data_IF_391948336562
#
_entry.id   IF_391948336562
#
_cell.length_a   1.000
_cell.length_b   1.000
_cell.length_c   1.000
_cell.angle_alpha   90.00
_cell.angle_beta   90.00
_cell.angle_gamma   90.00
#
_symmetry.space_group_name_H-M   'P 1'
#
loop_
_entity.id
_entity.type
_entity.pdbx_description
1 polymer ?
#
# COMPACT_ATOMS: atom_id res chain seq x y z
N UNK A 1 29.06 30.31 14.17
CA UNK A 1 29.05 29.25 14.08
C UNK A 1 29.01 28.96 12.47
N UNK A 2 29.56 27.37 12.35
CA UNK A 2 29.45 27.14 11.26
C UNK A 2 28.87 27.09 10.04
N UNK A 3 28.84 27.34 8.67
CA UNK A 3 27.82 27.48 7.70
C UNK A 3 27.56 26.28 7.63
N UNK A 4 26.19 25.51 7.61
CA UNK A 4 25.72 24.61 6.71
C UNK A 4 26.01 24.89 5.18
N UNK A 5 26.91 23.36 4.57
CA UNK A 5 27.14 23.74 2.99
C UNK A 5 25.76 23.42 2.15
N UNK A 6 25.13 24.27 1.56
CA UNK A 6 24.38 24.76 0.53
C UNK A 6 23.68 23.07 0.11
N UNK A 7 24.38 22.10 -0.37
CA UNK A 7 24.19 20.86 -0.96
C UNK A 7 22.85 20.27 0.37
N UNK A 8 23.40 20.57 1.45
CA UNK A 8 22.47 19.39 2.90
C UNK A 8 21.64 20.39 3.47
N UNK A 9 21.59 21.58 2.86
CA UNK A 9 20.06 22.50 2.89
C UNK A 9 19.40 21.97 2.04
N UNK A 10 19.85 21.86 0.72
CA UNK A 10 19.09 20.81 -0.45
C UNK A 10 18.42 19.84 -0.16
N UNK A 11 19.43 18.98 0.71
CA UNK A 11 18.87 17.64 0.94
C UNK A 11 17.92 17.73 2.03
N UNK A 12 17.92 18.94 2.92
CA UNK A 12 17.09 19.12 3.96
C UNK A 12 15.18 19.94 3.73
N UNK A 13 15.64 20.34 2.37
CA UNK A 13 14.65 21.92 2.02
C UNK A 13 13.77 21.55 2.44
N UNK A 14 13.26 20.22 2.29
CA UNK A 14 11.25 19.74 2.55
C UNK A 14 11.26 20.18 4.50
N UNK A 15 12.50 20.02 5.12
CA UNK A 15 12.20 20.42 6.53
C UNK A 15 12.49 21.48 6.85
N UNK A 16 13.18 22.73 5.86
CA UNK A 16 13.57 23.73 6.19
C UNK A 16 11.87 25.07 6.80
N UNK A 17 11.57 26.03 7.39
CA UNK A 17 11.21 26.59 7.67
C UNK A 17 11.23 27.60 6.16
N UNK A 18 9.47 28.43 6.01
CA UNK A 18 9.70 29.11 4.48
C UNK A 18 10.67 30.73 4.67
N UNK A 19 10.84 31.19 5.83
CA UNK A 19 11.92 31.94 5.71
C UNK A 19 13.50 30.84 5.41
N UNK A 20 13.90 29.95 5.66
CA UNK A 20 15.26 29.27 5.00
C UNK A 20 15.33 28.70 3.86
N UNK A 21 13.86 28.32 3.07
CA UNK A 21 13.94 27.92 1.94
C UNK A 21 13.89 29.11 1.04
N UNK A 22 13.41 30.29 1.36
CA UNK A 22 13.93 31.21 0.64
C UNK A 22 15.08 32.08 0.51
N UNK A 23 16.19 31.60 1.90
CA UNK A 23 17.54 32.07 1.81
C UNK A 23 18.37 31.18 1.03
N UNK A 24 17.51 29.94 0.84
CA UNK A 24 18.33 29.15 -0.17
C UNK A 24 18.24 28.74 -1.79
N UNK A 25 16.89 29.34 -2.14
CA UNK A 25 16.35 30.48 -3.13
C UNK A 25 17.15 31.10 -3.75
N UNK A 26 17.33 32.22 -2.97
CA UNK A 26 18.29 33.17 -3.45
C UNK A 26 19.44 32.68 -3.10
N UNK A 27 20.37 31.68 -2.58
CA UNK A 27 21.83 31.15 -2.69
C UNK A 27 21.69 30.58 -4.28
N UNK A 28 20.55 29.96 -4.39
CA UNK A 28 20.95 29.10 -5.92
C UNK A 28 20.78 29.72 -6.81
N UNK A 29 20.05 31.11 -6.53
CA UNK A 29 20.33 31.74 -8.20
C UNK A 29 21.55 32.12 -8.51
N UNK A 30 22.69 32.14 -7.62
CA UNK A 30 23.76 32.62 -7.89
C UNK A 30 25.07 31.51 -8.09
N UNK A 31 24.15 30.36 -8.27
CA UNK A 31 24.74 28.85 -8.46
C UNK A 31 24.11 27.99 -9.24
N UNK A 32 24.20 28.46 -10.32
CA UNK A 32 23.41 27.18 -11.88
C UNK A 32 23.61 25.76 -11.90
N UNK A 33 25.10 25.60 -11.36
CA UNK A 33 25.22 24.06 -11.22
C UNK A 33 24.39 23.10 -9.94
N UNK A 34 23.40 24.36 -9.49
CA UNK A 34 23.23 23.14 -8.11
C UNK A 34 21.29 23.47 -8.13
N UNK A 35 21.07 23.91 -9.98
CA UNK A 35 18.99 24.09 -10.37
C UNK A 35 18.77 22.72 -10.44
N UNK A 36 19.06 21.98 -10.90
CA UNK A 36 18.58 20.22 -11.14
C UNK A 36 18.53 19.70 -9.36
N UNK A 37 19.18 20.08 -8.73
CA UNK A 37 18.85 19.62 -6.95
C UNK A 37 17.89 20.21 -6.63
N UNK A 38 17.85 21.59 -6.89
CA UNK A 38 16.93 22.29 -6.21
C UNK A 38 15.78 22.55 -6.42
N UNK A 39 15.32 21.94 -7.87
CA UNK A 39 13.65 21.85 -9.02
C UNK A 39 13.41 20.19 -7.82
N UNK A 40 14.45 19.25 -7.85
CA UNK A 40 13.72 18.24 -7.42
C UNK A 40 12.78 18.56 -5.72
N UNK A 41 14.51 19.20 -4.96
CA UNK A 41 14.25 19.64 -3.64
C UNK A 41 12.97 20.67 -3.38
N UNK A 42 12.36 21.32 -4.03
CA UNK A 42 10.80 22.24 -4.26
C UNK A 42 9.92 21.26 -5.25
N UNK A 43 10.01 20.12 -5.56
CA UNK A 43 8.98 19.55 -5.98
C UNK A 43 8.67 18.70 -4.79
N UNK A 44 9.68 17.82 -4.16
CA UNK A 44 9.26 17.13 -3.20
C UNK A 44 8.75 18.04 -1.83
N UNK A 45 9.39 19.20 -1.20
CA UNK A 45 8.72 20.22 -0.04
C UNK A 45 7.60 20.19 -0.82
N UNK A 46 7.35 21.17 -2.25
CA UNK A 46 5.76 21.21 -2.73
C UNK A 46 4.72 19.69 -1.90
N UNK A 47 5.29 18.99 -2.34
CA UNK A 47 4.57 17.26 -1.91
C UNK A 47 4.22 17.21 -0.71
N UNK A 48 5.16 17.72 -0.08
CA UNK A 48 5.20 17.23 1.65
C UNK A 48 4.49 18.74 2.17
N UNK A 49 4.47 19.55 1.75
CA UNK A 49 3.70 20.83 2.38
C UNK A 49 2.13 20.66 1.58
N UNK A 50 1.96 20.01 0.75
CA UNK A 50 0.08 19.66 -0.05
C UNK A 50 -0.06 18.58 1.13
N UNK A 51 0.61 17.70 2.28
CA UNK A 51 0.22 16.35 2.63
C UNK A 51 -0.23 17.27 4.19
N UNK A 52 0.80 18.15 4.31
CA UNK A 52 0.31 19.22 5.61
C UNK A 52 -0.79 19.94 5.80
N UNK A 53 -1.25 20.44 4.65
CA UNK A 53 -2.16 21.26 4.36
C UNK A 53 -3.38 20.58 3.77
N UNK A 54 -3.87 19.29 4.53
CA UNK A 54 -5.10 18.75 3.54
C UNK A 54 -6.73 19.42 3.55
N UNK A 55 -6.48 20.76 3.88
CA UNK A 55 -8.01 21.56 3.30
C UNK A 55 -8.13 21.68 1.85
N UNK A 56 -7.08 22.21 1.47
CA UNK A 56 -6.74 22.87 0.03
C UNK A 56 -6.62 21.76 -0.91
N UNK A 57 -5.65 20.72 -0.82
CA UNK A 57 -5.43 19.72 -1.80
C UNK A 57 -6.80 18.55 -1.87
N UNK A 58 -7.33 17.94 -0.71
CA UNK A 58 -8.96 17.44 -1.14
C UNK A 58 -9.74 18.69 -1.41
N UNK A 59 -9.62 19.51 -1.75
CA UNK A 59 -10.97 20.71 -2.51
C UNK A 59 -10.20 20.67 -3.67
N UNK A 60 -8.92 20.91 -4.38
CA UNK A 60 -8.70 20.74 -5.27
C UNK A 60 -8.38 19.43 -6.72
N UNK A 61 -8.42 18.37 -5.29
CA UNK A 61 -8.59 16.73 -5.96
C UNK A 61 -9.58 16.49 -6.33
N UNK A 62 -10.45 17.16 -5.55
CA UNK A 62 -11.98 16.72 -5.93
C UNK A 62 -12.90 17.37 -6.76
N UNK A 63 -12.34 18.71 -6.72
CA UNK A 63 -12.65 19.84 -8.06
C UNK A 63 -12.33 19.70 -9.16
N UNK A 64 -11.49 18.80 -9.58
CA UNK A 64 -10.17 18.50 -10.66
C UNK A 64 -11.30 16.46 -10.72
N UNK A 65 -11.15 15.96 -9.97
CA UNK A 65 -11.77 14.53 -10.55
C UNK A 65 -12.99 14.69 -11.01
N UNK A 66 -14.10 15.43 -9.76
CA UNK A 66 -15.53 15.52 -10.54
C UNK A 66 -15.44 16.85 -11.61
N UNK A 67 -14.50 16.86 -12.15
CA UNK A 67 -14.70 18.12 -13.03
C UNK A 67 -15.52 19.19 -13.32
N UNK A 68 -15.51 19.72 -11.82
CA UNK A 68 -16.52 21.15 -11.11
C UNK A 68 -15.62 22.17 -10.71
N UNK A 69 -14.30 22.25 -11.46
CA UNK A 69 -13.75 23.49 -12.32
C UNK A 69 -14.04 23.70 -13.67
N UNK A 70 -14.73 22.95 -14.30
CA UNK A 70 -14.88 23.36 -15.40
C UNK A 70 -16.84 24.15 -15.57
N UNK A 71 -16.55 24.99 -15.75
CA UNK A 71 -17.79 25.95 -15.98
C UNK A 71 -19.36 25.00 -17.10
N UNK A 72 -18.28 24.73 -17.67
CA UNK A 72 -19.21 23.60 -18.88
C UNK A 72 -19.75 22.70 -18.44
N UNK A 73 -20.83 22.03 -18.81
CA UNK A 73 -21.66 20.51 -18.03
C UNK A 73 -20.66 19.18 -19.24
N UNK A 74 -20.66 18.26 -19.02
CA UNK A 74 -19.97 17.28 -19.44
C UNK A 74 -20.54 17.15 -20.97
N UNK A 75 -19.72 16.79 -21.94
CA UNK A 75 -20.13 16.23 -23.26
C UNK A 75 -21.33 15.41 -23.38
N UNK A 76 -22.41 15.12 -24.17
CA UNK A 76 -23.01 14.08 -24.35
C UNK A 76 -22.62 12.67 -24.16
N UNK A 77 -21.39 12.85 -25.03
CA UNK A 77 -20.66 11.25 -25.39
C UNK A 77 -20.01 11.09 -23.70
N UNK A 78 -20.00 11.79 -22.97
CA UNK A 78 -19.12 11.72 -21.28
C UNK A 78 -20.12 11.43 -20.96
N UNK A 79 -21.44 11.83 -20.51
CA UNK A 79 -22.85 11.54 -19.87
C UNK A 79 -22.95 10.26 -20.42
N UNK A 80 -23.19 9.92 -21.33
CA UNK A 80 -23.29 8.40 -22.29
C UNK A 80 -22.62 7.38 -21.24
N UNK A 81 -21.28 7.82 -21.32
CA UNK A 81 -19.57 6.80 -21.14
C UNK A 81 -20.02 6.60 -19.27
N UNK A 82 -20.53 7.97 -18.85
CA UNK A 82 -20.69 8.27 -17.40
C UNK A 82 -21.92 7.02 -16.81
N UNK A 83 -22.78 6.89 -17.64
CA UNK A 83 -23.93 6.16 -17.38
C UNK A 83 -24.00 4.57 -17.53
N UNK A 84 -23.05 4.43 -18.26
CA UNK A 84 -22.71 2.97 -18.64
C UNK A 84 -21.76 2.37 -17.91
N UNK A 85 -20.54 3.42 -17.44
CA UNK A 85 -20.13 2.90 -16.11
C UNK A 85 -20.79 3.05 -14.86
N UNK A 86 -21.81 3.25 -14.20
CA UNK A 86 -22.71 3.39 -13.77
C UNK A 86 -23.60 2.13 -13.30
N UNK A 87 -24.32 1.32 -14.90
CA UNK A 87 -24.67 0.47 -14.92
C UNK A 87 -23.98 -0.58 -14.98
N UNK A 88 -22.64 -0.61 -15.24
CA UNK A 88 -22.00 -1.58 -15.09
C UNK A 88 -20.98 -2.12 -13.46
N UNK A 89 -21.33 -1.40 -13.19
CA UNK A 89 -20.84 -1.18 -11.60
C UNK A 89 -22.15 -1.61 -10.26
N UNK A 90 -21.51 -2.82 -9.88
CA UNK A 90 -22.69 -3.54 -8.88
C UNK A 90 -22.85 -2.60 -8.25
N UNK A 91 -24.19 -2.80 -7.15
CA UNK A 91 -24.39 -1.65 -6.20
C UNK A 91 -22.84 -1.57 -5.39
N UNK A 92 -22.13 -0.60 -4.70
CA UNK A 92 -21.25 -0.98 -3.58
C UNK A 92 -21.87 -0.95 -2.02
N UNK A 93 -23.34 -1.16 -1.76
CA UNK A 93 -23.77 -1.41 -0.97
C UNK A 93 -24.16 -2.93 -0.74
N UNK A 94 -24.54 -3.46 -1.93
CA UNK A 94 -24.86 -5.12 -1.95
C UNK A 94 -23.24 -5.59 -2.38
N UNK A 95 -22.36 -4.73 -3.12
CA UNK A 95 -20.94 -5.61 -2.68
C UNK A 95 -20.87 -5.48 -1.07
N UNK A 96 -20.59 -4.23 -0.67
CA UNK A 96 -20.10 -4.42 0.88
C UNK A 96 -21.17 -5.50 1.74
N UNK A 97 -22.55 -5.45 1.72
CA UNK A 97 -23.11 -6.46 2.54
C UNK A 97 -22.56 -8.26 2.16
N UNK A 98 -22.12 -8.30 0.58
CA UNK A 98 -21.82 -9.23 0.14
C UNK A 98 -20.63 -9.60 0.84
N UNK A 99 -19.69 -9.20 0.90
CA UNK A 99 -18.23 -9.23 1.22
C UNK A 99 -17.83 -8.91 3.07
N UNK A 100 -19.00 -8.83 3.69
CA UNK A 100 -19.19 -8.76 5.24
C UNK A 100 -19.68 -9.69 5.67
N UNK A 101 -21.00 -9.83 5.03
CA UNK A 101 -21.99 -10.78 5.78
C UNK A 101 -22.55 -9.74 6.93
N UNK A 102 -22.88 -8.26 6.84
CA UNK A 102 -23.10 -7.18 7.63
C UNK A 102 -24.01 -6.16 6.77
N UNK A 103 -26.26 -6.03 6.65
CA UNK A 103 -26.62 -5.35 6.53
C UNK A 103 -26.20 -3.97 7.04
N UNK A 104 -26.11 -3.02 6.55
CA UNK A 104 -26.17 -1.56 7.09
C UNK A 104 -27.79 -1.06 7.23
N UNK A 105 -28.06 -0.91 8.30
CA UNK A 105 -29.19 0.04 8.76
C UNK A 105 -29.73 0.84 7.62
N UNK A 106 -30.69 0.57 7.37
CA UNK A 106 -31.52 1.93 6.13
C UNK A 106 -31.08 3.22 6.49
N UNK A 107 -30.66 4.45 6.01
CA UNK A 107 -30.71 5.92 6.63
C UNK A 107 -31.38 6.42 7.25
N UNK A 108 -31.28 6.55 8.76
CA UNK A 108 -32.35 7.23 9.32
C UNK A 108 -32.91 8.46 8.97
N UNK A 109 -34.13 8.03 8.13
CA UNK A 109 -34.80 9.65 7.70
C UNK A 109 -34.80 10.63 8.68
N UNK A 110 -33.81 11.52 9.01
CA UNK A 110 -33.94 12.46 10.12
C UNK A 110 -35.81 13.21 9.85
N UNK A 111 -36.57 12.82 10.21
CA UNK A 111 -37.96 13.53 9.95
C UNK A 111 -38.38 13.91 11.54
N UNK A 112 -37.78 14.86 12.60
CA UNK A 112 -38.11 14.86 14.27
C UNK A 112 -38.95 16.30 13.09
N UNK A 113 -40.50 16.04 13.32
CA UNK A 113 -41.48 17.13 13.26
C UNK A 113 -42.82 17.26 12.82
N UNK A 114 -43.04 16.89 14.04
CA UNK A 114 -44.78 17.05 14.82
C UNK A 114 -46.12 16.29 14.08
N UNK A 115 -46.65 15.93 14.87
CA UNK A 115 -47.87 15.45 14.93
C UNK A 115 -49.19 16.22 14.47
N UNK A 116 -50.34 14.86 13.64
CA UNK A 116 -51.55 15.22 13.65
C UNK A 116 -52.22 14.13 12.62
N UNK A 117 -53.18 13.27 12.97
CA UNK A 117 -53.85 12.45 12.44
C UNK A 117 -54.82 13.32 11.43
N UNK A 118 -54.79 13.58 10.17
CA UNK A 118 -56.08 13.66 9.47
C UNK A 118 -56.20 13.48 8.27
N UNK A 119 -57.05 12.38 8.11
CA UNK A 119 -57.77 12.01 6.59
C UNK A 119 -56.93 12.30 5.25
N UNK A 120 -57.03 11.06 4.74
CA UNK A 120 -56.60 10.68 3.29
C UNK A 120 -58.04 11.75 2.19
N UNK A 121 -57.93 12.20 1.07
CA UNK A 121 -58.49 11.32 -0.09
C UNK A 121 -56.81 11.82 -1.16
N UNK A 122 -57.30 11.19 -1.83
CA UNK A 122 -56.02 10.76 -3.57
C UNK A 122 -56.52 11.86 -4.38
N UNK A 123 -55.35 12.16 -4.33
CA UNK A 123 -55.34 12.25 -6.21
C UNK A 123 -54.27 13.31 -6.85
N UNK A 124 -53.81 12.46 -8.26
CA UNK A 124 -53.13 12.93 -8.96
C UNK A 124 -51.36 12.78 -9.31
N UNK A 125 -51.49 11.95 -10.63
CA UNK A 125 -50.13 11.80 -10.69
C UNK A 125 -49.11 13.40 -11.62
N UNK A 126 -47.88 13.12 -10.79
CA UNK A 126 -46.93 14.49 -11.36
C UNK A 126 -45.35 13.67 -10.37
N UNK A 127 -44.54 13.99 -11.14
CA UNK A 127 -43.37 14.00 -10.87
C UNK A 127 -42.55 12.99 -10.37
N UNK A 128 -41.79 11.93 -11.64
CA UNK A 128 -40.50 11.58 -10.97
C UNK A 128 -39.40 12.32 -10.39
N UNK A 129 -39.65 13.40 -9.23
CA UNK A 129 -38.57 13.86 -8.92
C UNK A 129 -36.99 13.42 -9.23
N UNK A 130 -36.51 13.38 -10.56
CA UNK A 130 -34.76 13.83 -10.15
C UNK A 130 -34.54 13.88 -9.03
N UNK A 131 -34.08 13.48 -7.86
CA UNK A 131 -33.70 13.03 -6.88
C UNK A 131 -32.20 14.34 -7.06
N UNK A 132 -31.89 15.40 -7.00
CA UNK A 132 -31.02 16.26 -6.95
C UNK A 132 -30.28 15.99 -5.96
N UNK A 133 -29.19 14.57 -5.93
CA UNK A 133 -28.46 14.68 -4.79
C UNK A 133 -28.19 16.19 -4.69
N UNK A 134 -27.87 16.66 -3.78
CA UNK A 134 -27.18 18.04 -3.21
C UNK A 134 -25.54 18.23 -3.41
N UNK A 135 -25.05 18.98 -3.99
CA UNK A 135 -23.34 18.69 -4.91
C UNK A 135 -22.55 18.56 -2.98
N UNK A 136 -22.92 19.10 -2.28
CA UNK A 136 -22.75 19.35 -1.02
C UNK A 136 -22.64 18.08 -0.45
N UNK A 137 -23.09 16.82 -0.73
CA UNK A 137 -22.95 15.66 -0.12
C UNK A 137 -22.10 14.91 -0.76
N UNK A 138 -22.15 14.96 -1.64
CA UNK A 138 -21.15 14.30 -2.65
C UNK A 138 -19.26 14.89 -2.26
N UNK A 139 -19.47 16.27 -2.21
CA UNK A 139 -17.99 17.13 -2.02
C UNK A 139 -17.72 16.27 -0.38
N UNK A 140 -18.81 15.83 0.73
CA UNK A 140 -18.24 15.69 1.96
C UNK A 140 -17.70 14.22 1.81
N UNK A 141 -18.15 13.39 0.84
CA UNK A 141 -18.16 12.27 0.86
C UNK A 141 -16.40 12.08 0.26
N UNK A 142 -16.37 12.61 -0.78
CA UNK A 142 -14.94 12.73 -1.97
C UNK A 142 -13.94 13.17 -0.72
N UNK A 143 -13.97 14.09 0.09
CA UNK A 143 -13.28 14.90 1.26
C UNK A 143 -13.09 13.91 2.32
N UNK A 144 -13.71 12.99 2.86
CA UNK A 144 -13.40 11.78 3.47
C UNK A 144 -12.95 10.68 2.84
N UNK A 145 -13.01 10.29 1.62
CA UNK A 145 -12.15 9.50 0.73
C UNK A 145 -11.07 9.98 0.67
N UNK A 146 -10.41 11.11 0.13
CA UNK A 146 -8.72 11.53 0.35
C UNK A 146 -8.02 11.55 1.53
N UNK A 147 -9.66 11.86 2.40
CA UNK A 147 -8.60 12.39 4.23
C UNK A 147 -8.44 10.67 4.69
N UNK A 148 -9.14 9.59 4.36
CA UNK A 148 -8.79 7.92 4.74
C UNK A 148 -7.28 7.59 3.57
N UNK A 149 -7.78 8.33 2.71
CA UNK A 149 -6.31 7.45 1.40
C UNK A 149 -4.95 8.23 1.82
N UNK A 150 -4.97 9.88 2.36
CA UNK A 150 -4.26 10.33 2.93
C UNK A 150 -3.09 9.70 4.63
N UNK A 151 -4.51 9.58 4.99
CA UNK A 151 -4.03 9.27 6.67
C UNK A 151 -3.51 7.52 6.09
N UNK A 152 -3.89 6.78 5.52
CA UNK A 152 -3.70 5.48 4.83
C UNK A 152 -2.18 5.64 4.43
N UNK A 153 -2.00 6.66 3.50
CA UNK A 153 -0.83 6.75 3.14
C UNK A 153 0.43 7.02 4.08
N UNK A 154 0.13 8.11 5.14
CA UNK A 154 1.23 8.12 6.04
C UNK A 154 1.38 7.40 7.18
N UNK A 155 0.49 7.00 7.45
CA UNK A 155 0.07 5.35 8.32
C UNK A 155 1.18 4.53 7.85
N UNK A 156 1.58 4.46 6.56
CA UNK A 156 1.97 2.90 5.70
C UNK A 156 3.80 3.97 5.52
N UNK A 157 3.59 4.87 4.86
CA UNK A 157 4.93 5.44 5.56
C UNK A 157 5.52 5.72 7.08
N UNK A 158 5.23 6.06 7.84
CA UNK A 158 5.70 5.89 9.23
C UNK A 158 5.86 4.46 9.47
N UNK A 159 5.11 3.53 9.10
CA UNK A 159 5.41 1.88 9.25
C UNK A 159 6.43 1.42 8.73
N UNK A 160 6.45 1.90 7.19
CA UNK A 160 7.99 1.56 6.62
C UNK A 160 8.91 1.62 7.18
N UNK A 161 8.82 3.13 7.85
CA UNK A 161 10.12 3.55 8.64
C UNK A 161 10.64 2.99 10.17
N UNK A 162 9.79 2.30 10.68
CA UNK A 162 9.88 1.28 11.80
C UNK A 162 9.73 0.25 11.86
N UNK A 163 9.58 -0.52 10.69
CA UNK A 163 9.95 -2.18 10.27
C UNK A 163 11.41 -2.34 10.59
N UNK A 164 12.00 -3.43 11.71
CA UNK A 164 13.12 -3.78 11.53
C UNK A 164 13.58 -4.01 10.29
N UNK A 165 15.44 -3.70 10.10
CA UNK A 165 16.30 -4.02 9.36
C UNK A 165 15.75 -5.73 8.66
N UNK A 166 16.13 -6.41 9.92
CA UNK A 166 15.85 -7.89 9.62
C UNK A 166 14.40 -8.39 8.72
N UNK A 167 13.60 -7.57 8.95
CA UNK A 167 12.25 -7.89 8.46
C UNK A 167 12.34 -7.52 6.74
N UNK A 168 13.27 -6.38 6.75
CA UNK A 168 13.25 -5.74 5.53
C UNK A 168 14.35 -6.68 4.31
N UNK A 169 15.52 -6.71 5.21
CA UNK A 169 16.23 -8.10 4.42
C UNK A 169 16.35 -9.76 4.33
N UNK A 170 14.90 -10.01 5.36
CA UNK A 170 14.72 -11.43 4.99
C UNK A 170 12.83 -10.98 4.52
N UNK A 171 12.94 -10.42 3.22
CA UNK A 171 11.33 -10.19 2.64
C UNK A 171 11.30 -11.70 1.99
N UNK A 172 9.89 -11.65 2.43
CA UNK A 172 9.59 -13.60 2.15
C UNK A 172 8.40 -13.02 0.75
N UNK A 173 8.10 -11.89 0.37
CA UNK A 173 7.12 -11.97 -0.45
C UNK A 173 7.46 -12.32 -2.13
N UNK A 174 8.87 -11.48 -2.17
CA UNK A 174 9.91 -12.36 -3.47
C UNK A 174 9.39 -13.45 -3.50
N UNK A 175 9.29 -14.26 -2.64
CA UNK A 175 8.82 -16.28 -3.07
C UNK A 175 7.87 -16.34 -3.67
N UNK A 176 6.88 -15.93 -3.22
CA UNK A 176 5.37 -15.88 -3.46
C UNK A 176 5.40 -15.54 -5.13
N UNK A 177 5.82 -14.15 -5.43
CA UNK A 177 6.17 -13.38 -6.26
C UNK A 177 6.63 -14.00 -7.41
N UNK A 178 7.63 -14.75 -6.97
CA UNK A 178 9.11 -15.12 -8.34
C UNK A 178 8.57 -16.60 -8.64
N UNK A 179 7.59 -17.66 -7.69
CA UNK A 179 7.14 -18.54 -8.12
C UNK A 179 6.08 -19.17 -9.02
N UNK A 180 6.48 -20.10 -9.98
CA UNK A 180 5.56 -20.36 -11.09
C UNK A 180 5.23 -21.68 -11.24
N UNK A 181 4.41 -21.82 -11.20
CA UNK A 181 3.71 -23.41 -10.69
C UNK A 181 3.90 -23.94 -12.37
N UNK A 182 4.78 -25.15 -12.53
CA UNK A 182 5.07 -26.22 -13.39
C UNK A 182 3.53 -27.22 -13.34
N UNK A 183 2.84 -27.49 -14.24
CA UNK A 183 1.66 -28.48 -13.90
C UNK A 183 2.08 -30.07 -13.90
N UNK A 184 1.40 -30.80 -13.22
CA UNK A 184 1.70 -32.64 -13.18
C UNK A 184 3.35 -32.58 -12.62
N UNK A 185 3.80 -31.59 -12.34
CA UNK A 185 5.29 -31.66 -11.29
C UNK A 185 4.86 -31.80 -9.60
N UNK A 186 4.91 -32.92 -9.24
CA UNK A 186 4.35 -33.52 -7.56
C UNK A 186 5.64 -32.35 -7.27
N UNK A 187 6.73 -32.07 -7.10
CA UNK A 187 7.95 -31.34 -6.41
C UNK A 187 7.43 -29.62 -6.74
N UNK A 188 6.85 -29.48 -7.71
CA UNK A 188 6.13 -27.90 -7.86
C UNK A 188 4.74 -27.43 -7.12
N UNK A 189 3.83 -29.01 -6.83
CA UNK A 189 2.78 -29.02 -6.65
C UNK A 189 2.99 -28.78 -4.76
N UNK A 190 3.88 -29.37 -4.33
CA UNK A 190 4.82 -29.23 -2.88
C UNK A 190 5.32 -27.96 -2.92
N UNK A 191 5.85 -27.44 -3.82
CA UNK A 191 6.34 -25.75 -3.31
C UNK A 191 4.95 -25.08 -3.39
N UNK A 192 4.43 -25.05 -4.59
CA UNK A 192 2.97 -24.22 -4.05
C UNK A 192 2.38 -24.17 -2.99
N UNK A 193 2.11 -25.56 -2.17
CA UNK A 193 1.99 -25.87 -0.76
C UNK A 193 2.71 -25.39 -0.14
N UNK A 194 3.59 -24.96 0.12
CA UNK A 194 4.66 -24.46 1.15
C UNK A 194 4.55 -22.94 1.16
N UNK A 195 4.44 -22.43 -0.16
CA UNK A 195 3.96 -21.19 -0.78
C UNK A 195 2.52 -20.60 0.08
N UNK A 196 1.60 -21.38 -0.52
CA UNK A 196 1.00 -21.21 0.22
C UNK A 196 0.24 -21.08 1.69
N UNK A 197 1.08 -22.21 2.58
CA UNK A 197 1.28 -22.21 4.45
C UNK A 197 2.35 -20.61 4.23
N UNK A 198 3.48 -20.01 3.34
CA UNK A 198 3.94 -18.71 3.91
C UNK A 198 2.87 -17.61 3.84
N UNK A 199 2.01 -17.68 2.66
CA UNK A 199 0.99 -16.44 2.69
C UNK A 199 0.11 -16.25 3.86
N UNK A 200 -0.36 -17.99 4.14
CA UNK A 200 -1.34 -18.06 5.03
C UNK A 200 -0.74 -17.12 6.05
N UNK A 201 0.87 -17.42 6.82
CA UNK A 201 1.15 -16.86 7.57
C UNK A 201 1.34 -15.81 7.76
N UNK A 202 1.09 -14.54 6.50
CA UNK A 202 1.32 -12.85 6.60
C UNK A 202 -0.46 -12.71 6.61
N UNK A 203 -0.73 -12.43 7.95
CA UNK A 203 -2.20 -11.51 8.36
C UNK A 203 -1.90 -10.17 7.85
N UNK A 204 -2.71 -9.63 6.87
CA UNK A 204 -2.35 -8.11 6.85
C UNK A 204 -3.94 -7.57 7.13
N UNK A 205 -4.20 -6.47 7.84
CA UNK A 205 -5.32 -6.05 8.14
C UNK A 205 -5.65 -4.89 6.95
N UNK A 206 -6.40 -5.06 6.17
CA UNK A 206 -6.08 -4.06 4.74
C UNK A 206 -5.07 -3.46 4.13
N UNK A 207 -4.05 -4.86 4.17
CA UNK A 207 -2.56 -4.35 3.72
C UNK A 207 -1.74 -3.50 4.50
N UNK A 208 -2.50 -2.99 5.70
CA UNK A 208 -1.38 -1.68 6.31
C UNK A 208 -0.73 -1.96 7.59
N UNK A 209 -0.76 -3.37 7.85
CA UNK A 209 -0.16 -3.98 9.07
C UNK A 209 -0.05 -5.50 9.02
N UNK A 210 1.57 -6.16 8.06
CA UNK A 210 1.92 -7.66 8.14
C UNK A 210 2.38 -7.78 9.41
N UNK A 211 1.17 -8.94 10.03
CA UNK A 211 1.87 -9.64 10.96
C UNK A 211 1.87 -11.13 10.31
N UNK A 212 2.96 -11.43 10.99
CA UNK A 212 3.45 -12.79 11.22
C UNK A 212 2.66 -13.42 12.21
N UNK A 213 1.71 -14.76 11.67
CA UNK A 213 1.04 -15.84 12.53
C UNK A 213 2.73 -16.94 12.61
N UNK A 214 3.40 -16.98 13.50
CA UNK A 214 4.49 -17.93 14.11
C UNK A 214 4.12 -19.32 13.83
N UNK A 215 3.23 -20.16 13.93
CA UNK A 215 2.87 -21.04 14.10
C UNK A 215 2.70 -21.50 12.40
N UNK A 216 1.81 -20.78 11.70
CA UNK A 216 2.05 -20.80 10.30
C UNK A 216 3.16 -20.57 9.54
N UNK A 217 4.30 -19.71 10.14
CA UNK A 217 5.38 -19.74 9.27
C UNK A 217 6.13 -21.23 9.75
N UNK A 218 6.25 -21.80 11.04
CA UNK A 218 6.89 -22.69 10.90
C UNK A 218 6.54 -24.02 10.55
N UNK A 219 5.30 -23.81 10.19
CA UNK A 219 4.24 -24.57 9.35
C UNK A 219 5.12 -24.46 7.70
N UNK A 220 5.05 -23.47 7.61
CA UNK A 220 5.69 -23.06 5.94
C UNK A 220 7.27 -23.55 6.58
N UNK A 221 8.19 -23.10 7.31
CA UNK A 221 9.19 -23.52 6.91
C UNK A 221 9.58 -24.67 7.12
N UNK A 222 8.87 -26.00 8.00
CA UNK A 222 8.84 -27.53 7.71
C UNK A 222 8.75 -27.73 6.31
N UNK A 223 7.72 -27.38 5.63
CA UNK A 223 7.55 -27.65 4.30
C UNK A 223 8.25 -27.44 3.27
N UNK A 224 9.49 -26.43 3.10
CA UNK A 224 10.48 -25.94 2.87
C UNK A 224 11.66 -26.81 3.06
N UNK A 225 11.67 -26.82 4.31
CA UNK A 225 13.28 -27.92 4.79
C UNK A 225 12.80 -29.40 4.01
N UNK A 226 11.40 -29.94 4.39
CA UNK A 226 11.13 -30.70 3.32
C UNK A 226 11.33 -30.69 2.18
N UNK A 227 11.49 -30.12 1.29
CA UNK A 227 11.62 -30.10 -0.28
C UNK A 227 13.14 -29.98 -0.63
N UNK A 228 13.80 -29.05 0.18
CA UNK A 228 14.84 -28.56 -0.05
C UNK A 228 16.16 -29.95 0.49
N UNK A 229 15.78 -31.01 1.32
CA UNK A 229 16.24 -32.01 2.09
C UNK A 229 16.13 -33.11 0.96
N UNK A 230 15.39 -33.25 0.07
CA UNK A 230 14.64 -34.42 -0.78
C UNK A 230 15.40 -34.14 -2.30
N UNK A 231 15.04 -33.03 -2.65
CA UNK A 231 15.58 -32.22 -3.76
C UNK A 231 16.80 -31.04 -4.00
N UNK A 232 17.66 -31.47 -3.07
CA UNK A 232 19.27 -30.48 -2.88
C UNK A 232 19.47 -30.36 -4.29
N UNK A 233 19.65 -31.28 -5.43
CA UNK A 233 20.58 -30.16 -6.16
C UNK A 233 19.58 -29.41 -7.37
N UNK A 234 18.03 -29.76 -7.16
CA UNK A 234 16.98 -29.53 -7.97
C UNK A 234 16.91 -27.64 -7.73
N UNK A 235 15.86 -27.15 -9.03
CA UNK A 235 15.79 -25.57 -8.55
C UNK A 235 15.17 -25.39 -7.46
N UNK A 236 14.10 -26.43 -7.51
CA UNK A 236 12.96 -26.00 -6.13
C UNK A 236 13.99 -26.39 -5.10
N UNK A 237 14.65 -27.15 -4.85
CA UNK A 237 15.13 -27.53 -3.54
C UNK A 237 15.71 -26.30 -3.14
N UNK A 238 16.77 -25.77 -4.08
CA UNK A 238 17.61 -24.90 -4.09
C UNK A 238 16.64 -23.48 -3.33
N UNK A 239 15.41 -23.11 -4.31
CA UNK A 239 14.58 -22.19 -3.81
C UNK A 239 13.99 -22.13 -2.18
N UNK A 240 13.88 -23.50 -2.06
CA UNK A 240 13.20 -23.64 -0.80
C UNK A 240 14.40 -23.61 -0.03
N UNK A 241 15.39 -24.23 0.01
CA UNK A 241 16.66 -24.03 0.95
C UNK A 241 17.10 -22.40 1.09
N UNK A 242 16.97 -21.72 0.16
CA UNK A 242 17.08 -19.86 0.64
C UNK A 242 15.51 -19.73 0.88
N UNK A 243 14.40 -19.87 0.56
CA UNK A 243 12.95 -19.57 1.37
C UNK A 243 13.36 -19.62 2.61
N UNK A 244 13.72 -21.02 3.02
CA UNK A 244 13.74 -21.45 4.42
C UNK A 244 15.04 -20.64 5.30
N UNK A 245 16.32 -20.17 4.82
CA UNK A 245 17.17 -19.17 5.44
C UNK A 245 16.10 -17.58 5.72
N UNK A 246 15.86 -17.09 4.88
CA UNK A 246 14.77 -16.06 5.11
C UNK A 246 13.68 -15.57 5.95
N UNK A 247 12.52 -17.49 6.28
CA UNK A 247 12.04 -17.36 7.29
C UNK A 247 12.82 -18.03 8.40
N UNK A 248 13.98 -18.31 8.91
CA UNK A 248 14.64 -18.72 10.08
C UNK A 248 15.15 -17.31 10.53
N UNK A 249 15.82 -16.34 9.43
CA UNK A 249 15.93 -15.27 9.37
C UNK A 249 14.45 -14.25 10.44
N UNK A 250 13.63 -14.53 9.82
CA UNK A 250 12.38 -13.45 10.17
C UNK A 250 11.67 -14.20 11.76
N UNK A 251 12.34 -15.23 11.94
CA UNK A 251 11.82 -15.72 13.26
C UNK A 251 12.49 -15.57 14.00
N UNK A 252 14.17 -14.83 14.03
CA UNK A 252 15.33 -14.70 15.36
C UNK A 252 16.02 -15.79 15.07
N UNK A 253 16.06 -16.99 13.95
CA UNK A 253 16.71 -18.11 14.36
C UNK A 253 17.80 -18.27 13.45
N UNK A 254 18.53 -17.09 14.03
CA UNK A 254 20.32 -16.80 13.37
C UNK A 254 21.06 -18.09 12.74
N UNK A 255 21.65 -19.16 13.84
CA UNK A 255 21.68 -19.92 13.64
C UNK A 255 21.21 -21.19 12.14
N UNK A 256 20.20 -21.22 12.71
CA UNK A 256 19.34 -22.07 11.47
C UNK A 256 19.01 -21.37 10.13
N UNK A 257 18.96 -19.78 10.17
CA UNK A 257 19.27 -19.34 9.01
C UNK A 257 20.58 -19.72 8.57
N UNK A 258 21.72 -19.42 8.73
CA UNK A 258 22.89 -19.85 8.73
C UNK A 258 23.27 -20.99 7.96
N UNK A 259 22.85 -21.75 8.63
CA UNK A 259 22.71 -23.27 8.05
C UNK A 259 22.24 -23.54 6.76
N UNK A 260 20.73 -22.79 6.72
CA UNK A 260 20.13 -22.89 4.99
C UNK A 260 20.95 -22.40 4.24
N UNK A 261 21.64 -21.22 4.68
CA UNK A 261 22.34 -20.26 3.86
C UNK A 261 22.99 -20.73 2.96
N UNK A 262 24.09 -21.34 3.87
CA UNK A 262 25.49 -21.82 3.98
C UNK A 262 25.43 -23.17 2.81
N UNK A 263 23.85 -23.82 3.24
CA UNK A 263 23.59 -25.10 1.40
C UNK A 263 23.62 -24.70 0.76
N UNK A 264 22.59 -23.85 0.76
CA UNK A 264 22.61 -22.76 -0.65
C UNK A 264 24.00 -22.32 -1.35
N UNK A 265 24.48 -21.61 -0.11
CA UNK A 265 26.05 -21.38 -1.11
C UNK A 265 26.72 -22.29 -1.70
N UNK A 266 27.02 -23.64 -0.69
CA UNK A 266 27.79 -24.66 -1.17
C UNK A 266 26.98 -25.47 -2.54
N UNK A 267 26.10 -25.51 -2.65
CA UNK A 267 25.09 -26.15 -4.28
C UNK A 267 25.40 -24.92 -4.73
N UNK A 268 25.40 -23.57 -4.84
CA UNK A 268 26.22 -22.79 -5.90
C UNK A 268 24.23 -22.25 -6.58
N UNK A 269 25.05 -21.91 -8.00
CA UNK A 269 24.01 -21.47 -9.10
C UNK A 269 23.39 -20.29 -8.62
N UNK A 270 22.44 -19.70 -9.14
CA UNK A 270 21.54 -18.29 -10.17
C UNK A 270 21.20 -17.68 -8.15
N UNK A 271 21.09 -18.50 -7.03
CA UNK A 271 20.33 -18.52 -5.61
C UNK A 271 21.88 -17.50 -4.82
N UNK A 272 22.61 -17.82 -5.08
CA UNK A 272 24.08 -18.53 -4.46
C UNK A 272 24.11 -16.51 -4.17
N UNK A 273 24.39 -15.24 -4.75
CA UNK A 273 24.06 -14.14 -4.45
C UNK A 273 23.39 -13.76 -3.61
N UNK A 274 22.04 -14.46 -3.34
CA UNK A 274 20.81 -13.61 -2.58
C UNK A 274 21.55 -14.57 -1.04
N UNK A 275 21.73 -15.44 -0.83
CA UNK A 275 22.49 -16.53 0.35
C UNK A 275 23.43 -15.41 0.61
N UNK A 276 24.43 -15.57 -0.15
CA UNK A 276 25.54 -14.50 0.30
C UNK A 276 25.10 -13.08 1.21
N UNK A 277 24.74 -12.53 0.64
CA UNK A 277 24.28 -10.92 1.18
C UNK A 277 23.11 -11.01 2.51
N UNK A 278 22.62 -12.44 3.06
CA UNK A 278 21.70 -12.35 4.23
C UNK A 278 22.62 -13.13 5.18
N UNK A 279 23.76 -13.70 4.35
CA UNK A 279 24.69 -14.38 5.52
C UNK A 279 25.86 -12.98 6.08
N UNK A 280 25.97 -12.17 4.74
CA UNK A 280 26.38 -10.92 5.13
C UNK A 280 26.05 -10.06 6.52
N UNK A 281 25.07 -9.85 6.16
CA UNK A 281 24.01 -9.39 7.37
C UNK A 281 23.92 -9.96 8.53
N UNK A 282 23.97 -11.64 8.73
CA UNK A 282 24.16 -12.25 9.46
C UNK A 282 25.82 -11.66 10.10
N UNK A 283 26.50 -11.77 9.51
CA UNK A 283 27.99 -11.26 10.18
C UNK A 283 27.89 -10.40 10.69
N UNK A 284 26.80 -9.40 10.13
CA UNK A 284 27.23 -8.00 10.67
C UNK A 284 26.63 -7.26 12.00
N UNK A 285 25.48 -8.31 12.25
CA UNK A 285 24.63 -8.51 13.43
C UNK A 285 25.87 -8.88 14.60
N UNK A 286 26.78 -10.34 14.41
CA UNK A 286 26.95 -10.77 15.38
C UNK A 286 28.21 -10.07 15.63
N UNK A 287 28.53 -8.68 15.46
CA UNK A 287 30.02 -7.67 15.38
C UNK A 287 29.49 -6.86 16.70
#
# INVERSE_FOLDING_TARGET
>A
MPSVPLHERLREYAALTAAERAEVDALVESRPDLHDAWTEARALAAVIDAARAPDDLAAQVVDESLGLGRDAPPAPDERAALEHIAEELEDPLAQFERLTGHALPPPLDDHSGDGRPAERPARLAGDRGAVQARPRLRRGLALALVAVVGLYGAAFATSSLTTPERVRVAEVSDVSTAFRPVRGAELSDRYAEAVSLLEGAQTSTLGLFPRTDADRLDAAADAFAEIAREAPDDGFGKEAALALGRIRLLQGRDEEARVALDAVMAQGGYRAPDAARLLDYLDEQAR
#
